data_IF_482456097167
#
_entry.id   IF_482456097167
#
_cell.length_a   1.000
_cell.length_b   1.000
_cell.length_c   1.000
_cell.angle_alpha   90.00
_cell.angle_beta   90.00
_cell.angle_gamma   90.00
#
_symmetry.space_group_name_H-M   'P 1'
#
loop_
_entity.id
_entity.type
_entity.pdbx_description
1 polymer ?
#
# COMPACT_ATOMS: atom_id res chain seq x y z
N UNK A 1 8.07 -24.28 34.64
CA UNK A 1 9.23 -23.59 34.86
C UNK A 1 8.92 -22.11 34.99
N UNK A 2 9.27 -21.17 35.86
CA UNK A 2 8.55 -19.87 35.92
C UNK A 2 9.07 -18.65 34.74
N UNK A 3 8.67 -18.43 34.42
CA UNK A 3 8.84 -16.99 33.10
C UNK A 3 9.04 -15.91 34.01
N UNK A 4 10.84 -15.64 34.09
CA UNK A 4 11.46 -14.61 34.64
C UNK A 4 11.72 -13.61 33.49
N UNK A 5 10.07 -13.10 32.63
CA UNK A 5 10.35 -12.88 31.51
C UNK A 5 10.28 -11.46 31.04
N UNK A 6 11.42 -10.59 31.47
CA UNK A 6 11.80 -9.20 31.43
C UNK A 6 11.52 -9.10 29.66
N UNK A 7 10.76 -8.04 29.50
CA UNK A 7 10.16 -7.79 28.60
C UNK A 7 11.32 -7.08 27.90
N UNK A 8 11.61 -5.91 28.51
CA UNK A 8 12.62 -5.34 28.08
C UNK A 8 13.87 -5.20 28.98
N UNK A 9 15.47 -4.39 28.60
CA UNK A 9 16.37 -4.26 29.46
C UNK A 9 16.99 -3.33 29.00
N UNK A 10 17.29 -2.31 29.88
CA UNK A 10 18.34 -0.77 29.76
C UNK A 10 19.34 -1.58 29.17
N UNK A 11 19.72 -0.75 27.98
CA UNK A 11 21.05 -0.15 27.15
C UNK A 11 22.13 0.39 28.20
N UNK A 12 23.26 -0.35 29.00
CA UNK A 12 24.13 0.60 29.82
C UNK A 12 24.23 1.90 29.21
N UNK A 13 24.34 2.92 30.06
CA UNK A 13 25.11 4.23 29.70
C UNK A 13 23.86 5.00 28.83
N UNK A 14 22.94 4.68 28.56
CA UNK A 14 22.38 5.34 27.38
C UNK A 14 21.34 6.67 28.06
N UNK A 15 21.02 6.67 28.96
CA UNK A 15 20.34 7.55 30.00
C UNK A 15 21.24 8.84 29.64
N UNK A 16 20.01 9.88 29.21
CA UNK A 16 20.46 11.08 29.30
C UNK A 16 19.71 12.53 29.99
N UNK A 17 20.28 13.65 30.46
CA UNK A 17 18.90 14.15 31.13
C UNK A 17 18.04 14.72 30.54
N UNK A 18 16.96 14.23 31.43
CA UNK A 18 15.89 14.46 30.30
C UNK A 18 15.10 13.78 29.66
N UNK A 19 16.18 12.34 29.74
CA UNK A 19 15.41 11.06 28.63
C UNK A 19 15.42 9.84 29.49
N UNK A 20 14.47 9.19 28.98
CA UNK A 20 14.76 7.90 29.61
C UNK A 20 15.89 7.13 28.86
N UNK A 21 16.28 5.94 29.80
CA UNK A 21 17.35 5.28 28.94
C UNK A 21 16.91 4.13 28.04
N UNK A 22 17.78 4.11 26.44
CA UNK A 22 17.40 3.12 25.64
C UNK A 22 17.09 1.84 26.16
N UNK A 23 16.15 1.23 25.75
CA UNK A 23 15.60 -0.03 26.15
C UNK A 23 15.53 -1.17 24.80
N UNK A 24 16.08 -2.29 24.83
CA UNK A 24 16.40 -3.72 24.17
C UNK A 24 15.62 -5.14 24.57
N UNK A 25 15.10 -5.36 23.72
CA UNK A 25 14.68 -6.85 24.05
C UNK A 25 15.89 -7.52 24.28
N UNK A 26 16.15 -8.41 25.46
CA UNK A 26 17.20 -9.04 25.93
C UNK A 26 17.54 -10.44 25.48
N UNK A 27 16.66 -10.46 24.02
CA UNK A 27 16.48 -11.86 23.12
C UNK A 27 17.11 -11.43 21.71
N UNK A 28 17.45 -9.89 21.61
CA UNK A 28 17.91 -9.50 20.75
C UNK A 28 18.94 -8.00 21.41
N UNK A 29 19.31 -8.46 21.89
CA UNK A 29 20.50 -7.27 22.68
C UNK A 29 21.35 -6.18 22.14
N UNK A 30 21.90 -7.14 21.33
CA UNK A 30 23.36 -6.79 20.82
C UNK A 30 22.93 -6.41 19.28
N UNK A 31 22.10 -6.93 18.33
CA UNK A 31 21.79 -7.31 17.14
C UNK A 31 19.96 -7.05 17.03
N UNK A 32 19.74 -6.20 15.70
CA UNK A 32 18.25 -6.64 15.93
C UNK A 32 18.16 -8.36 15.38
N UNK A 33 17.04 -8.56 16.07
CA UNK A 33 16.70 -9.96 15.87
C UNK A 33 16.63 -10.22 14.08
N UNK A 34 17.41 -10.58 13.81
CA UNK A 34 16.96 -11.22 12.08
C UNK A 34 17.19 -12.44 12.34
N UNK A 35 16.59 -13.49 13.22
CA UNK A 35 16.23 -14.43 13.47
C UNK A 35 15.36 -14.96 12.87
N UNK A 36 15.41 -14.91 11.36
CA UNK A 36 14.20 -15.24 10.41
C UNK A 36 14.23 -16.91 10.65
N UNK A 37 14.13 -17.23 11.63
CA UNK A 37 14.08 -19.01 11.85
C UNK A 37 13.22 -19.97 10.72
N UNK A 38 12.19 -18.65 10.06
CA UNK A 38 11.40 -19.08 9.11
C UNK A 38 11.33 -19.25 7.36
N UNK A 39 12.04 -18.45 7.80
CA UNK A 39 12.57 -18.02 5.98
C UNK A 39 11.45 -16.86 5.64
N UNK A 40 11.63 -15.87 6.47
CA UNK A 40 9.98 -14.72 6.02
C UNK A 40 11.20 -13.81 5.64
N UNK A 41 11.47 -13.56 4.72
CA UNK A 41 12.50 -12.11 4.08
C UNK A 41 11.89 -11.10 3.97
N UNK A 42 10.93 -11.12 3.51
CA UNK A 42 9.91 -9.91 2.78
C UNK A 42 8.36 -9.61 3.15
N UNK A 43 7.92 -8.27 3.21
CA UNK A 43 6.28 -8.48 3.12
C UNK A 43 5.37 -9.49 2.56
N UNK A 44 5.88 -9.97 1.39
CA UNK A 44 5.30 -10.64 0.28
C UNK A 44 5.43 -12.26 1.37
N UNK A 45 6.46 -12.50 1.81
CA UNK A 45 6.82 -13.80 2.49
C UNK A 45 5.98 -13.65 3.48
N UNK A 46 5.53 -12.62 4.47
CA UNK A 46 5.03 -12.95 5.93
C UNK A 46 3.75 -12.89 5.73
N UNK A 47 2.85 -11.95 4.61
CA UNK A 47 1.74 -12.52 3.90
C UNK A 47 1.39 -13.73 3.83
N UNK A 48 2.54 -14.31 2.70
CA UNK A 48 1.98 -15.74 2.36
C UNK A 48 2.40 -16.64 3.32
N UNK A 49 2.82 -16.42 4.66
CA UNK A 49 3.10 -17.16 5.06
C UNK A 49 2.04 -17.48 6.81
N UNK A 50 1.38 -16.55 6.79
CA UNK A 50 0.13 -15.83 7.27
C UNK A 50 -1.11 -16.73 6.50
N UNK A 51 -1.43 -16.38 5.09
CA UNK A 51 -2.32 -17.13 4.37
C UNK A 51 -2.35 -18.97 4.63
N UNK A 52 -1.22 -18.93 4.54
CA UNK A 52 -0.78 -20.53 4.73
C UNK A 52 -0.83 -21.55 6.36
N UNK A 53 -0.48 -20.08 7.17
CA UNK A 53 -0.51 -21.01 8.45
C UNK A 53 -2.07 -21.06 9.29
N UNK A 54 -2.86 -19.65 8.56
CA UNK A 54 -4.21 -19.41 9.95
C UNK A 54 -5.10 -18.96 8.19
N UNK A 55 -5.36 -19.77 7.77
CA UNK A 55 -6.19 -18.97 5.90
C UNK A 55 -7.18 -18.70 6.66
N UNK A 56 -8.32 -19.58 7.78
CA UNK A 56 -9.37 -19.08 8.01
C UNK A 56 -9.71 -18.20 9.47
N UNK A 57 -8.41 -17.23 9.71
CA UNK A 57 -8.26 -16.54 11.07
C UNK A 57 -8.66 -15.05 10.60
N UNK A 58 -9.46 -14.00 11.54
CA UNK A 58 -10.18 -12.71 10.59
C UNK A 58 -8.78 -11.96 10.31
N UNK A 59 -8.33 -11.21 9.08
CA UNK A 59 -7.36 -10.63 9.05
C UNK A 59 -7.77 -9.03 8.74
N UNK A 60 -8.98 -8.97 8.02
CA UNK A 60 -9.10 -7.10 7.65
C UNK A 60 -10.53 -6.97 7.93
N UNK A 61 -10.99 -5.96 8.31
CA UNK A 61 -12.12 -5.89 9.30
C UNK A 61 -12.69 -4.57 9.28
N UNK A 62 -14.12 -4.52 8.65
CA UNK A 62 -14.87 -3.12 8.60
C UNK A 62 -15.91 -3.24 9.61
N UNK A 63 -15.92 -2.11 10.60
CA UNK A 63 -16.91 -2.14 11.47
C UNK A 63 -18.39 -1.32 10.38
N UNK A 64 -19.64 -2.49 10.46
CA UNK A 64 -20.55 -1.81 10.07
C UNK A 64 -21.63 -1.99 10.82
N UNK A 65 -22.39 -0.87 11.10
CA UNK A 65 -23.36 -0.39 12.02
C UNK A 65 -23.13 -0.90 13.50
N UNK A 66 -21.79 -1.00 14.02
CA UNK A 66 -20.93 -1.59 14.96
C UNK A 66 -20.70 -2.76 15.29
N UNK A 67 -20.84 -3.54 14.55
CA UNK A 67 -20.40 -4.63 14.27
C UNK A 67 -19.43 -5.02 13.36
N UNK A 68 -17.88 -5.81 13.61
CA UNK A 68 -17.15 -6.12 12.77
C UNK A 68 -17.17 -6.86 11.82
N UNK A 69 -17.18 -6.66 10.29
CA UNK A 69 -17.18 -8.25 9.52
C UNK A 69 -15.77 -7.97 8.89
N UNK A 70 -15.42 -9.39 8.66
CA UNK A 70 -13.92 -9.71 8.60
C UNK A 70 -14.06 -10.29 7.30
N UNK A 71 -12.62 -10.12 6.56
CA UNK A 71 -11.98 -11.06 5.50
C UNK A 71 -10.87 -11.78 6.04
N UNK A 72 -10.83 -13.19 5.72
CA UNK A 72 -9.64 -13.98 5.93
C UNK A 72 -8.24 -13.83 5.25
N UNK A 73 -7.53 -14.35 5.78
CA UNK A 73 -6.39 -14.29 5.30
C UNK A 73 -6.42 -15.02 3.72
N UNK A 74 -7.23 -15.88 4.13
CA UNK A 74 -7.38 -17.09 2.39
C UNK A 74 -8.61 -16.20 1.43
N UNK A 75 -9.80 -15.33 2.08
CA UNK A 75 -10.22 -14.36 1.24
C UNK A 75 -9.37 -13.22 0.23
N UNK A 76 -8.98 -12.73 1.10
CA UNK A 76 -7.79 -11.67 0.33
C UNK A 76 -6.85 -12.43 -0.28
N UNK A 77 -6.43 -13.44 -0.43
CA UNK A 77 -4.87 -14.03 -0.70
C UNK A 77 -6.02 -14.96 -2.35
N UNK A 78 -7.34 -14.71 -2.17
CA UNK A 78 -7.93 -15.59 -3.40
C UNK A 78 -8.05 -14.11 -4.74
N UNK A 79 -8.10 -12.68 -3.69
CA UNK A 79 -8.37 -11.75 -4.89
C UNK A 79 -7.32 -11.65 -5.91
N UNK A 80 -7.76 -11.30 -6.83
CA UNK A 80 -7.17 -11.22 -8.66
C UNK A 80 -7.18 -9.64 -8.75
N UNK A 81 -7.28 -8.69 -8.14
CA UNK A 81 -7.32 -7.15 -7.92
C UNK A 81 -6.01 -6.63 -9.13
N UNK A 82 -4.91 -7.45 -8.15
CA UNK A 82 -3.25 -6.97 -8.61
C UNK A 82 -3.18 -7.64 -10.18
N UNK A 83 -3.47 -9.27 -10.28
CA UNK A 83 -3.17 -9.15 -11.90
C UNK A 83 -4.58 -8.74 -12.87
N UNK A 84 -5.46 -8.19 -12.59
CA UNK A 84 -6.31 -7.30 -12.99
C UNK A 84 -5.70 -5.81 -13.43
N UNK A 85 -4.95 -5.34 -12.40
CA UNK A 85 -4.01 -3.96 -12.55
C UNK A 85 -2.91 -4.40 -13.62
N UNK A 86 -2.19 -5.59 -13.96
CA UNK A 86 -1.04 -6.14 -14.41
C UNK A 86 -1.18 -6.14 -15.85
N UNK A 87 -2.66 -6.42 -16.02
CA UNK A 87 -3.48 -6.62 -17.39
C UNK A 87 -4.19 -5.65 -17.86
N UNK A 88 -4.79 -4.37 -17.27
CA UNK A 88 -5.33 -3.59 -17.34
C UNK A 88 -3.75 -2.81 -18.11
N UNK A 89 -2.97 -2.47 -17.59
CA UNK A 89 -1.21 -1.66 -17.70
C UNK A 89 -0.96 -2.48 -18.92
N UNK A 90 -0.72 -3.40 -19.25
CA UNK A 90 -0.15 -4.19 -20.08
C UNK A 90 -1.17 -4.01 -21.67
N UNK A 91 -2.22 -4.31 -21.57
CA UNK A 91 -3.17 -4.05 -22.54
C UNK A 91 -3.47 -2.66 -23.51
N UNK A 92 -3.07 -1.35 -22.21
CA UNK A 92 -2.82 -0.03 -22.63
C UNK A 92 -1.34 0.43 -23.08
N UNK A 93 -0.14 -0.71 -23.34
CA UNK A 93 0.84 -0.35 -23.39
C UNK A 93 1.89 0.48 -22.53
N UNK A 94 1.14 0.69 -20.94
CA UNK A 94 1.72 1.26 -20.13
C UNK A 94 2.97 0.27 -19.37
N UNK A 95 3.95 0.39 -19.33
CA UNK A 95 5.13 -0.19 -18.81
C UNK A 95 4.56 -0.25 -17.17
N UNK A 96 5.26 -1.58 -16.92
CA UNK A 96 5.21 -2.04 -15.88
C UNK A 96 5.27 -0.86 -14.47
N UNK A 97 4.53 -0.54 -13.73
CA UNK A 97 4.67 0.51 -12.37
C UNK A 97 5.62 0.46 -11.83
N UNK A 98 6.46 0.89 -11.42
CA UNK A 98 7.66 0.43 -9.94
C UNK A 98 7.45 1.11 -8.57
N UNK A 99 6.48 1.59 -8.90
CA UNK A 99 5.64 2.84 -7.46
C UNK A 99 3.81 2.85 -7.79
N UNK A 100 3.23 2.34 -6.61
CA UNK A 100 1.67 2.30 -7.16
C UNK A 100 1.80 3.52 -5.96
N UNK A 101 0.68 4.61 -5.99
CA UNK A 101 0.24 5.82 -5.53
C UNK A 101 -1.27 5.13 -5.25
N UNK A 102 -1.55 5.51 -3.55
CA UNK A 102 -2.35 5.30 -2.85
C UNK A 102 -3.53 5.91 -2.20
N UNK A 103 -4.60 6.74 -2.42
CA UNK A 103 -4.49 7.93 -1.78
C UNK A 103 -6.15 7.49 -1.40
N UNK A 104 -6.21 6.88 -0.03
CA UNK A 104 -7.30 6.88 0.95
C UNK A 104 -7.22 6.75 2.31
N UNK A 105 -8.32 7.15 2.95
CA UNK A 105 -8.05 6.91 4.52
C UNK A 105 -8.20 5.39 4.76
N UNK A 106 -8.05 4.72 6.10
CA UNK A 106 -7.74 3.32 6.25
C UNK A 106 -8.85 2.60 5.90
N UNK A 107 -8.71 1.50 5.13
CA UNK A 107 -9.69 0.63 4.92
C UNK A 107 -9.21 -0.72 4.44
N UNK A 108 -9.64 -2.16 4.20
CA UNK A 108 -9.34 -3.14 3.68
C UNK A 108 -8.14 -2.84 2.12
N UNK A 109 -8.94 -2.23 1.67
CA UNK A 109 -8.52 -2.15 -0.07
C UNK A 109 -7.24 -1.47 0.34
N UNK A 110 -6.78 -0.67 1.49
CA UNK A 110 -5.39 0.04 1.50
C UNK A 110 -4.41 -0.78 1.15
N UNK A 111 -4.70 -1.79 2.62
CA UNK A 111 -4.04 -2.74 2.90
C UNK A 111 -3.76 -3.94 1.38
N UNK A 112 -4.70 -4.25 1.23
CA UNK A 112 -4.60 -5.27 -0.26
C UNK A 112 -4.31 -4.49 -1.44
N UNK A 113 -4.08 -3.40 -1.67
CA UNK A 113 -2.86 -2.60 -2.54
C UNK A 113 -1.88 -2.66 -2.03
N UNK A 114 -1.14 -2.67 -0.82
CA UNK A 114 -0.28 -2.37 -0.10
C UNK A 114 0.50 -4.38 -0.43
N UNK A 115 -0.50 -5.00 0.11
CA UNK A 115 0.25 -6.83 -0.41
C UNK A 115 0.03 -6.41 -2.11
N UNK A 116 -0.78 -6.23 -2.65
CA UNK A 116 -0.67 -6.01 -4.33
C UNK A 116 1.15 -5.55 -4.73
N UNK A 117 1.38 -4.47 -4.40
CA UNK A 117 2.87 -4.03 -4.37
C UNK A 117 3.66 -5.17 -4.04
N UNK A 118 3.61 -5.56 -2.85
CA UNK A 118 4.88 -6.83 -2.34
C UNK A 118 4.69 -7.49 -3.21
N UNK A 119 3.71 -8.18 -3.64
CA UNK A 119 3.02 -9.48 -4.61
C UNK A 119 3.92 -9.53 -6.37
N UNK A 120 4.20 -7.52 -6.42
CA UNK A 120 4.42 -7.38 -7.93
C UNK A 120 5.68 -6.80 -8.03
N UNK A 121 6.21 -6.56 -7.47
CA UNK A 121 7.65 -6.18 -7.49
C UNK A 121 7.28 -3.95 -7.32
N UNK A 122 6.23 -3.86 -6.86
CA UNK A 122 6.11 -2.29 -6.88
C UNK A 122 6.44 -1.60 -5.53
N UNK A 123 6.75 -0.52 -4.97
CA UNK A 123 6.79 0.55 -3.73
C UNK A 123 5.20 1.01 -3.54
N UNK A 124 4.80 0.78 -2.43
CA UNK A 124 3.58 1.41 -2.24
C UNK A 124 4.13 3.07 -1.90
N UNK A 125 3.02 4.20 -1.93
CA UNK A 125 3.32 5.10 -1.94
C UNK A 125 1.84 5.95 -1.20
N UNK A 126 1.97 6.29 -0.11
CA UNK A 126 1.13 7.18 0.67
C UNK A 126 0.47 8.30 -0.07
N UNK A 127 -0.55 8.55 -0.27
CA UNK A 127 -0.99 10.22 -0.83
C UNK A 127 -1.80 10.65 0.26
N UNK A 128 -1.56 11.87 1.21
CA UNK A 128 -2.27 12.27 2.28
C UNK A 128 -3.60 13.20 1.72
N UNK A 129 -4.26 12.82 2.10
CA UNK A 129 -5.70 13.56 1.94
C UNK A 129 -6.01 14.76 2.53
N UNK A 130 -5.64 14.75 4.03
CA UNK A 130 -4.90 16.61 4.64
C UNK A 130 -4.13 17.36 3.94
N UNK A 131 -3.24 16.74 3.56
CA UNK A 131 -2.23 17.91 2.38
C UNK A 131 -2.48 18.85 0.97
N UNK A 132 -3.79 18.24 0.87
CA UNK A 132 -4.12 18.82 -0.70
C UNK A 132 -3.78 18.45 -2.15
N UNK A 133 -4.44 18.94 -2.98
CA UNK A 133 -4.33 18.36 -4.07
C UNK A 133 -2.56 19.02 -4.64
N UNK A 134 -2.16 19.79 -4.15
CA UNK A 134 -0.54 20.69 -4.81
C UNK A 134 0.34 19.69 -4.39
N UNK A 135 0.02 19.13 -2.95
CA UNK A 135 1.16 18.21 -2.35
C UNK A 135 1.05 16.88 -2.64
N UNK A 136 0.00 16.78 -3.49
CA UNK A 136 -0.63 15.18 -4.09
C UNK A 136 0.38 15.48 -5.16
N UNK A 137 -0.05 16.23 -6.28
CA UNK A 137 0.82 16.57 -7.80
C UNK A 137 2.02 16.18 -7.51
N UNK A 138 2.53 16.85 -6.47
CA UNK A 138 4.31 17.34 -6.02
C UNK A 138 4.98 15.81 -5.90
N UNK A 139 3.77 14.35 -5.10
CA UNK A 139 3.83 13.08 -4.81
C UNK A 139 4.26 12.40 -6.26
N UNK A 140 2.98 12.39 -6.28
CA UNK A 140 2.90 11.75 -7.84
C UNK A 140 4.55 12.00 -8.86
N UNK A 141 4.61 13.43 -9.04
CA UNK A 141 5.60 13.47 -10.13
C UNK A 141 7.30 12.83 -9.03
N UNK A 142 7.46 13.34 -8.36
CA UNK A 142 8.48 12.54 -7.26
C UNK A 142 9.08 11.01 -7.37
N UNK A 143 7.69 10.53 -7.24
CA UNK A 143 8.12 9.10 -7.25
C UNK A 143 7.34 8.39 -7.86
N UNK A 144 7.40 9.29 -9.14
CA UNK A 144 7.18 9.26 -10.51
C UNK A 144 5.74 7.91 -10.93
N UNK A 145 4.88 8.09 -10.71
CA UNK A 145 3.81 7.37 -10.51
C UNK A 145 2.74 7.19 -11.53
N UNK A 146 2.59 6.09 -12.26
CA UNK A 146 1.94 6.41 -13.34
C UNK A 146 0.30 5.56 -13.12
N UNK A 147 -0.15 4.58 -11.97
CA UNK A 147 -1.05 4.55 -11.23
C UNK A 147 -1.28 4.61 -10.00
N UNK A 148 -2.73 4.96 -9.89
CA UNK A 148 -2.90 5.39 -8.43
C UNK A 148 -4.61 4.60 -7.79
N UNK A 149 -4.20 3.90 -6.91
CA UNK A 149 -5.57 3.50 -6.20
C UNK A 149 -6.31 4.36 -5.14
N UNK A 150 -7.24 4.60 -5.42
CA UNK A 150 -8.18 6.06 -4.86
C UNK A 150 -9.39 5.73 -4.27
N UNK A 151 -9.75 6.35 -2.72
CA UNK A 151 -10.94 6.42 -2.69
C UNK A 151 -11.84 6.93 -3.86
N UNK A 152 -13.32 6.99 -3.57
CA UNK A 152 -13.92 7.24 -4.80
C UNK A 152 -13.71 9.01 -4.51
N UNK A 153 -14.11 9.64 -3.05
CA UNK A 153 -14.24 10.87 -2.99
C UNK A 153 -12.88 11.47 -3.38
N UNK A 154 -11.55 10.93 -3.63
CA UNK A 154 -10.38 11.49 -3.65
C UNK A 154 -10.09 11.67 -5.12
N UNK A 155 -10.59 10.93 -6.00
CA UNK A 155 -10.36 11.10 -7.26
C UNK A 155 -10.56 12.57 -8.06
N UNK A 156 -11.72 13.65 -7.49
CA UNK A 156 -11.74 14.63 -8.14
C UNK A 156 -10.29 15.76 -7.51
N UNK A 157 -9.62 15.38 -6.44
CA UNK A 157 -8.74 15.99 -6.36
C UNK A 157 -7.33 15.99 -7.34
N UNK A 158 -7.50 14.09 -8.19
CA UNK A 158 -6.47 14.21 -8.40
C UNK A 158 -6.73 14.48 -10.28
N UNK A 159 -8.07 14.05 -10.84
CA UNK A 159 -8.27 15.09 -11.93
C UNK A 159 -8.17 16.47 -11.98
N UNK A 160 -8.32 17.40 -11.13
CA UNK A 160 -7.84 18.90 -11.10
C UNK A 160 -6.68 18.52 -11.71
N UNK A 161 -5.94 18.40 -10.55
CA UNK A 161 -4.21 18.30 -10.94
C UNK A 161 -3.50 17.61 -11.97
N UNK A 162 -4.34 16.80 -12.73
CA UNK A 162 -3.63 15.72 -13.65
C UNK A 162 -2.89 16.65 -14.79
N UNK A 163 -3.12 17.64 -14.92
CA UNK A 163 -2.67 18.69 -15.99
C UNK A 163 -1.23 18.77 -15.06
N UNK A 164 -0.75 18.82 -14.15
CA UNK A 164 0.60 18.85 -13.24
C UNK A 164 1.13 17.18 -12.93
N UNK A 165 0.57 16.33 -13.31
CA UNK A 165 1.17 15.22 -13.07
C UNK A 165 1.12 14.02 -15.17
N UNK A 166 2.02 14.37 -15.80
CA UNK A 166 1.10 13.73 -16.98
C UNK A 166 1.95 12.27 -17.18
N UNK A 167 2.50 12.16 -15.85
CA UNK A 167 2.94 10.52 -15.41
C UNK A 167 1.59 9.72 -15.65
N UNK A 168 0.97 10.43 -14.70
CA UNK A 168 -0.54 9.86 -14.23
C UNK A 168 -1.13 8.95 -15.38
N UNK A 169 -1.72 7.84 -15.75
CA UNK A 169 -2.48 7.53 -16.30
C UNK A 169 -3.37 5.95 -16.31
N UNK A 170 -3.25 6.04 -15.35
CA UNK A 170 -4.46 5.30 -14.34
C UNK A 170 -5.04 5.74 -13.07
N UNK A 171 -6.30 5.49 -13.09
CA UNK A 171 -6.75 5.47 -11.21
C UNK A 171 -7.88 4.64 -11.39
N UNK A 172 -7.52 3.87 -10.06
CA UNK A 172 -8.51 2.76 -9.78
C UNK A 172 -9.40 3.22 -8.34
N UNK A 173 -10.00 3.63 -8.99
CA UNK A 173 -11.79 3.40 -7.98
C UNK A 173 -11.80 2.37 -6.68
N UNK A 174 -11.48 2.53 -5.21
CA UNK A 174 -11.52 1.70 -4.26
C UNK A 174 -13.17 1.35 -4.33
N UNK A 175 -14.49 2.37 -4.52
CA UNK A 175 -15.48 2.12 -4.50
C UNK A 175 -16.28 2.10 -5.94
N UNK A 176 -17.08 1.43 -5.80
CA UNK A 176 -17.69 1.31 -7.32
C UNK A 176 -18.34 2.50 -7.61
N UNK A 177 -18.30 2.54 -9.41
CA UNK A 177 -18.35 3.69 -10.19
C UNK A 177 -19.46 3.60 -11.12
N UNK A 178 -20.86 2.67 -10.49
CA UNK A 178 -22.20 2.52 -11.26
C UNK A 178 -23.09 3.34 -11.14
N UNK A 179 -22.91 4.69 -10.70
CA UNK A 179 -23.90 5.82 -10.18
C UNK A 179 -23.53 6.93 -11.23
N UNK A 180 -24.59 7.71 -11.40
CA UNK A 180 -24.96 8.44 -12.43
C UNK A 180 -23.54 10.04 -12.08
N UNK A 181 -22.99 9.75 -11.10
CA UNK A 181 -22.32 10.95 -10.29
C UNK A 181 -20.85 10.47 -11.04
N UNK A 182 -20.73 9.11 -11.09
CA UNK A 182 -19.44 8.12 -11.65
C UNK A 182 -19.52 8.53 -13.07
N UNK A 183 -20.40 8.69 -13.86
CA UNK A 183 -20.44 9.14 -15.77
C UNK A 183 -20.05 10.15 -15.63
N UNK A 184 -20.13 11.02 -15.08
CA UNK A 184 -19.41 12.82 -14.98
C UNK A 184 -17.86 12.50 -14.52
N UNK A 185 -17.80 11.49 -13.67
CA UNK A 185 -16.20 11.47 -13.18
C UNK A 185 -15.28 10.81 -14.44
N UNK A 186 -16.06 9.68 -14.71
CA UNK A 186 -15.43 8.85 -16.12
C UNK A 186 -15.54 9.68 -17.22
N UNK A 187 -16.47 10.88 -17.25
CA UNK A 187 -15.80 11.63 -18.81
C UNK A 187 -14.94 12.46 -18.43
N UNK A 188 -14.74 13.36 -17.34
CA UNK A 188 -13.81 14.07 -16.74
C UNK A 188 -12.28 13.19 -16.55
N UNK A 189 -12.11 11.70 -16.43
CA UNK A 189 -10.93 11.32 -16.59
C UNK A 189 -10.65 11.50 -18.27
N UNK A 190 -11.38 10.52 -18.67
CA UNK A 190 -11.43 10.84 -20.26
C UNK A 190 -11.04 11.91 -20.97
N UNK A 191 -11.13 13.43 -20.36
CA UNK A 191 -10.87 14.12 -20.82
C UNK A 191 -9.48 14.53 -20.39
N UNK A 192 -9.06 13.84 -19.46
CA UNK A 192 -7.70 14.31 -19.01
C UNK A 192 -6.65 12.76 -19.43
N UNK A 193 -7.11 12.17 -20.43
CA UNK A 193 -6.26 11.13 -21.01
C UNK A 193 -6.02 10.00 -19.52
N UNK A 194 -7.31 10.02 -18.24
CA UNK A 194 -6.64 8.89 -18.01
C UNK A 194 -7.94 8.00 -17.99
N UNK A 195 -7.07 6.62 -17.32
CA UNK A 195 -8.27 5.06 -17.37
C UNK A 195 -8.45 5.34 -15.65
N UNK A 196 -9.76 5.63 -16.04
CA UNK A 196 -10.47 5.38 -14.56
C UNK A 196 -11.46 3.78 -14.80
N UNK A 197 -10.86 3.07 -13.56
CA UNK A 197 -11.88 1.76 -13.63
C UNK A 197 -12.30 2.07 -11.95
N UNK A 198 -12.89 0.91 -11.28
CA UNK A 198 -13.25 0.36 -10.15
C UNK A 198 -12.35 -0.88 -10.19
N UNK A 199 -13.04 -1.12 -8.29
CA UNK A 199 -11.80 -1.93 -7.72
C UNK A 199 -12.73 -3.44 -8.03
N UNK A 200 -13.64 -3.50 -8.55
CA UNK A 200 -14.56 -4.78 -8.89
C UNK A 200 -14.31 -5.30 -10.69
N UNK A 201 -14.10 -4.07 -11.04
CA UNK A 201 -13.97 -4.23 -12.67
C UNK A 201 -12.23 -4.45 -12.82
N UNK A 202 -11.13 -4.15 -11.89
CA UNK A 202 -10.03 -4.73 -11.96
C UNK A 202 -10.20 -6.29 -11.41
N UNK A 203 -10.73 -6.80 -10.44
CA UNK A 203 -11.37 -7.87 -10.19
C UNK A 203 -11.48 -9.01 -11.17
N UNK A 204 -12.56 -8.56 -11.62
CA UNK A 204 -12.95 -9.26 -12.81
C UNK A 204 -11.75 -9.76 -13.63
N UNK A 205 -11.23 -8.71 -14.15
CA UNK A 205 -10.41 -8.15 -15.42
C UNK A 205 -9.36 -9.54 -14.91
N UNK A 206 -9.18 -9.16 -13.80
CA UNK A 206 -7.90 -10.33 -12.88
C UNK A 206 -7.52 -11.94 -12.85
N UNK A 207 -9.26 -12.09 -12.43
CA UNK A 207 -9.80 -13.26 -12.89
C UNK A 207 -10.02 -14.10 -14.33
N UNK A 208 -10.42 -12.94 -15.07
CA UNK A 208 -10.28 -13.82 -16.96
C UNK A 208 -8.44 -13.65 -17.37
N UNK A 209 -8.13 -12.82 -16.60
CA UNK A 209 -6.58 -12.79 -17.44
C UNK A 209 -5.64 -13.11 -15.71
N UNK A 210 -5.71 -14.00 -14.89
CA UNK A 210 -4.43 -14.21 -13.86
C UNK A 210 -3.25 -14.51 -14.31
N UNK A 211 -2.67 -13.75 -13.63
CA UNK A 211 -0.93 -13.55 -13.61
C UNK A 211 -0.11 -13.62 -12.16
N UNK A 212 1.02 -14.34 -12.58
CA UNK A 212 2.23 -15.13 -11.44
C UNK A 212 2.04 -14.02 -10.67
N UNK A 213 1.93 -13.71 -9.67
CA UNK A 213 3.15 -13.05 -8.30
C UNK A 213 4.95 -13.26 -8.87
N UNK A 214 5.50 -11.88 -8.92
CA UNK A 214 6.61 -11.82 -9.45
C UNK A 214 6.91 -10.81 -7.94
N UNK A 215 7.25 -11.26 -6.87
CA UNK A 215 7.63 -10.81 -5.66
C UNK A 215 8.91 -9.76 -5.75
N UNK A 216 8.58 -8.97 -4.85
CA UNK A 216 10.17 -8.03 -4.62
C UNK A 216 11.12 -8.58 -3.79
N UNK A 217 12.38 -8.69 -4.07
CA UNK A 217 13.58 -9.16 -2.93
C UNK A 217 13.76 -8.47 -1.84
N UNK A 218 14.68 -8.40 -0.98
CA UNK A 218 14.80 -7.85 0.99
C UNK A 218 14.74 -6.19 0.68
N UNK A 219 15.77 -5.87 -0.29
CA UNK A 219 16.78 -4.93 -1.16
C UNK A 219 15.69 -4.02 -1.92
N UNK A 220 15.03 -4.57 -2.36
CA UNK A 220 13.80 -3.81 -2.80
C UNK A 220 13.15 -2.73 -1.78
N UNK A 221 12.49 -1.84 -2.36
CA UNK A 221 11.71 -0.34 -1.99
C UNK A 221 10.01 -1.01 -2.07
N UNK A 222 9.69 -1.46 -0.73
CA UNK A 222 8.59 -2.13 -0.27
C UNK A 222 7.41 -0.81 -0.26
N UNK A 223 7.84 0.37 0.21
CA UNK A 223 7.35 1.67 0.62
C UNK A 223 7.90 2.99 0.44
N UNK A 224 7.40 3.58 0.18
CA UNK A 224 7.56 5.34 0.26
C UNK A 224 6.88 6.20 1.05
N UNK A 225 7.29 6.67 1.89
CA UNK A 225 6.50 7.82 3.19
C UNK A 225 6.72 9.14 2.98
N UNK A 226 6.27 9.63 2.63
CA UNK A 226 6.11 11.22 2.49
C UNK A 226 6.03 11.60 3.89
N UNK A 227 6.62 12.89 4.26
CA UNK A 227 6.98 13.51 5.73
C UNK A 227 6.60 14.75 5.54
N UNK A 228 5.68 15.38 5.94
CA UNK A 228 5.89 17.01 5.61
C UNK A 228 6.73 17.75 6.38
N UNK A 229 8.05 17.71 5.87
CA UNK A 229 9.49 18.37 6.67
C UNK A 229 9.27 19.74 7.53
N UNK A 230 9.95 20.32 8.28
CA UNK A 230 9.75 21.19 8.79
C UNK A 230 9.64 22.76 8.13
N UNK A 231 10.54 22.46 6.56
CA UNK A 231 11.15 23.58 5.82
C UNK A 231 10.79 22.54 4.36
N UNK A 232 9.83 23.09 3.61
CA UNK A 232 10.20 23.03 1.81
C UNK A 232 9.10 22.00 1.77
N UNK A 233 9.18 21.17 0.20
CA UNK A 233 8.57 20.06 -0.02
C UNK A 233 8.88 18.98 0.72
N UNK A 234 7.63 18.16 0.57
CA UNK A 234 7.67 16.76 1.04
C UNK A 234 8.86 15.66 0.77
N UNK A 235 9.01 15.13 2.19
CA UNK A 235 10.34 14.10 2.20
C UNK A 235 10.26 12.58 1.62
N UNK A 236 10.83 12.01 0.39
CA UNK A 236 10.27 10.62 0.65
C UNK A 236 11.27 9.71 1.48
N UNK A 237 10.64 8.84 2.67
CA UNK A 237 11.47 8.44 3.25
C UNK A 237 11.21 6.57 2.48
N UNK A 238 12.52 6.14 1.75
CA UNK A 238 12.77 4.73 1.12
C UNK A 238 12.78 3.56 2.92
N UNK A 239 11.84 2.83 2.36
CA UNK A 239 11.64 1.69 3.46
C UNK A 239 11.63 0.53 2.47
N UNK A 240 13.32 -0.52 2.24
CA UNK A 240 13.08 -1.96 2.14
C UNK A 240 12.02 -2.76 2.59
N UNK A 241 12.08 -4.01 1.80
CA UNK A 241 11.33 -5.05 2.38
C UNK A 241 11.84 -5.38 3.41
N UNK A 242 13.30 -5.55 3.89
CA UNK A 242 14.23 -5.84 5.17
C UNK A 242 13.61 -5.02 6.50
#
# INVERSE_FOLDING_TARGET
MLRNDVAMVEVPQSQRPGQTAIYRNPKSYHALDNRNSRNLYTLYDVFEHSVKKWPNNPFLGTCVNGAYQWQTFKQVAELRVGSGLMTLLEKNGIKKTTALGIYSINRPEWVITAEICNAYKMASVALYDTLGPDAAAYILNHSEIDAVVAAKVAIPNLLKVAHKVPKLKVIVSMDSLNDECSDITRQWAKDRNIILVDWNELEVLGRKYPKAHEPAGQEDIACICYTSGTTGDPKGALLSHK
#
